data_IF_994011240157
#
_entry.id   IF_994011240157
#
_cell.length_a   1.000
_cell.length_b   1.000
_cell.length_c   1.000
_cell.angle_alpha   90.00
_cell.angle_beta   90.00
_cell.angle_gamma   90.00
#
_symmetry.space_group_name_H-M   'P 1'
#
loop_
_entity.id
_entity.type
_entity.pdbx_description
1 polymer ?
#
# COMPACT_ATOMS: atom_id res chain seq x y z
N UNK A 1 -0.80 8.29 10.66
CA UNK A 1 -0.41 8.08 9.67
C UNK A 1 -0.71 8.16 8.43
N UNK A 2 -0.98 8.76 7.52
CA UNK A 2 -1.20 9.80 6.25
C UNK A 2 0.70 10.19 6.29
N UNK A 3 1.27 10.85 6.96
CA UNK A 3 2.35 11.52 7.83
C UNK A 3 3.15 10.91 6.97
N UNK A 4 3.02 9.69 7.57
CA UNK A 4 3.91 8.53 8.03
C UNK A 4 3.99 7.79 6.58
N UNK A 5 3.39 7.81 5.79
CA UNK A 5 3.07 7.22 4.21
C UNK A 5 3.58 8.08 3.27
N UNK A 6 3.65 9.69 3.78
CA UNK A 6 4.37 10.83 3.12
C UNK A 6 5.55 10.91 3.12
N UNK A 7 6.29 10.25 4.26
CA UNK A 7 7.44 10.25 4.94
C UNK A 7 8.23 8.88 4.65
N UNK A 8 7.36 8.07 4.37
CA UNK A 8 7.87 6.59 4.00
C UNK A 8 8.00 7.22 2.55
N UNK A 9 7.63 7.40 1.21
CA UNK A 9 7.21 7.84 0.06
C UNK A 9 8.57 8.86 -0.12
N UNK A 10 8.59 9.76 0.39
CA UNK A 10 10.42 10.78 0.49
C UNK A 10 11.50 9.83 0.06
N UNK A 11 11.18 9.00 1.62
CA UNK A 11 12.65 8.22 1.67
C UNK A 11 12.66 7.31 0.28
N UNK A 12 11.57 6.76 0.02
CA UNK A 12 11.71 5.41 -1.01
C UNK A 12 12.54 6.27 -2.44
N UNK A 13 11.64 7.18 -2.50
CA UNK A 13 12.55 8.13 -4.20
C UNK A 13 13.67 8.64 -4.34
N UNK A 14 14.19 8.23 -2.93
CA UNK A 14 16.12 8.26 -2.90
C UNK A 14 16.43 7.11 -3.20
N UNK A 15 16.08 6.09 -3.43
CA UNK A 15 16.34 4.63 -3.48
C UNK A 15 16.49 3.82 -4.92
N UNK A 16 17.22 3.82 -5.60
CA UNK A 16 17.25 3.11 -7.03
C UNK A 16 16.55 2.08 -7.17
N UNK A 17 16.45 1.22 -6.18
CA UNK A 17 15.54 -0.03 -5.67
C UNK A 17 14.14 0.60 -5.78
N UNK A 18 13.78 1.18 -5.75
CA UNK A 18 12.55 1.71 -5.45
C UNK A 18 11.78 1.99 -6.69
N UNK A 19 12.89 2.56 -7.79
CA UNK A 19 12.03 2.88 -8.84
C UNK A 19 12.76 1.95 -10.31
N UNK A 20 13.46 1.24 -9.73
CA UNK A 20 13.21 -0.29 -10.60
C UNK A 20 11.79 -1.29 -10.21
N UNK A 21 11.94 -1.43 -8.99
CA UNK A 21 10.64 -2.31 -8.67
C UNK A 21 9.18 -1.36 -9.07
N UNK A 22 9.17 -0.53 -9.04
CA UNK A 22 7.98 0.56 -9.62
C UNK A 22 7.70 0.64 -10.74
N UNK A 23 8.59 0.50 -11.80
CA UNK A 23 8.78 0.27 -13.12
C UNK A 23 8.19 -0.76 -13.28
N UNK A 24 8.98 -2.24 -12.83
CA UNK A 24 8.45 -3.59 -13.38
C UNK A 24 7.28 -3.53 -12.63
N UNK A 25 6.37 -3.41 -11.47
CA UNK A 25 5.08 -3.05 -10.86
C UNK A 25 3.81 -2.68 -11.25
N UNK A 26 4.27 -0.88 -12.19
CA UNK A 26 3.30 -1.08 -13.22
C UNK A 26 3.37 -1.52 -14.28
N UNK A 27 4.67 -1.91 -15.19
CA UNK A 27 4.01 -2.45 -15.74
C UNK A 27 3.41 -4.01 -15.99
N UNK A 28 3.54 -4.50 -15.11
CA UNK A 28 2.31 -5.92 -14.39
C UNK A 28 1.13 -5.66 -14.40
N UNK A 29 0.63 -4.37 -13.59
CA UNK A 29 -0.25 -3.89 -13.06
C UNK A 29 -0.94 -3.31 -14.33
N UNK A 30 -0.64 -2.89 -15.47
CA UNK A 30 -0.99 -2.08 -16.05
C UNK A 30 -1.38 -0.81 -15.62
N UNK A 31 -0.28 -0.12 -14.48
CA UNK A 31 -0.55 1.12 -14.08
C UNK A 31 0.10 2.20 -15.38
N UNK A 32 -0.21 3.71 -15.20
CA UNK A 32 0.39 4.59 -15.74
C UNK A 32 1.63 5.15 -14.86
N UNK A 33 3.25 4.80 -15.36
CA UNK A 33 4.17 5.35 -14.21
C UNK A 33 4.01 6.84 -14.21
N UNK A 34 3.12 7.61 -14.53
CA UNK A 34 2.96 8.71 -14.19
C UNK A 34 2.43 9.25 -13.08
N UNK A 35 1.72 8.18 -12.42
CA UNK A 35 0.91 8.14 -11.26
C UNK A 35 1.81 8.21 -10.09
N UNK A 36 2.84 8.07 -10.54
CA UNK A 36 4.22 8.50 -9.07
C UNK A 36 4.05 9.66 -8.35
N UNK A 37 3.87 10.98 -9.24
CA UNK A 37 3.95 12.08 -9.77
C UNK A 37 2.27 12.74 -8.31
N UNK A 38 1.39 11.83 -8.57
CA UNK A 38 -0.10 11.65 -7.67
C UNK A 38 0.02 11.45 -6.62
N UNK A 39 1.04 10.28 -6.39
CA UNK A 39 0.85 9.32 -4.92
C UNK A 39 0.60 10.49 -3.86
N UNK A 40 1.26 11.63 -3.58
CA UNK A 40 1.04 12.42 -2.59
C UNK A 40 -0.10 12.66 -2.22
N UNK A 41 -0.74 13.43 -3.75
CA UNK A 41 -2.09 13.71 -3.81
C UNK A 41 -3.22 12.80 -2.99
N UNK A 42 -2.99 11.79 -3.57
CA UNK A 42 -4.08 10.54 -3.03
C UNK A 42 -3.80 10.35 -1.88
N UNK A 43 -3.08 10.29 -1.35
CA UNK A 43 -2.59 10.09 0.38
C UNK A 43 -3.48 11.32 0.77
N UNK A 44 -3.36 12.34 0.49
CA UNK A 44 -3.66 13.98 1.05
C UNK A 44 -5.01 14.00 0.80
N UNK A 45 -5.71 13.32 -0.30
CA UNK A 45 -7.26 12.52 -0.37
C UNK A 45 -8.24 12.01 0.71
N UNK A 46 -7.09 11.17 1.09
CA UNK A 46 -8.38 10.16 1.88
C UNK A 46 -8.62 10.86 3.04
N UNK A 47 -9.83 9.92 3.43
CA UNK A 47 -10.76 10.78 4.71
C UNK A 47 -10.77 9.67 5.45
N UNK A 48 -11.45 10.13 6.68
CA UNK A 48 -11.71 9.13 8.15
C UNK A 48 -12.81 7.98 7.51
N UNK A 49 -13.58 8.08 6.59
CA UNK A 49 -14.44 7.32 5.67
C UNK A 49 -14.13 6.82 4.74
N UNK A 50 -12.84 6.97 4.16
CA UNK A 50 -12.69 5.74 2.71
C UNK A 50 -11.83 4.65 3.96
N UNK A 51 -11.48 4.86 5.09
CA UNK A 51 -10.71 3.74 6.08
C UNK A 51 -11.52 2.65 6.45
N UNK A 52 -13.03 3.44 6.94
CA UNK A 52 -14.15 2.83 7.36
C UNK A 52 -14.26 1.78 6.41
N UNK A 53 -14.56 2.36 5.46
CA UNK A 53 -15.06 1.73 3.97
C UNK A 53 -14.10 0.52 3.49
N UNK A 54 -12.92 1.01 3.55
CA UNK A 54 -11.75 -0.42 3.21
C UNK A 54 -11.83 -1.04 4.29
N UNK A 55 -12.30 -0.86 5.42
CA UNK A 55 -11.93 -1.70 6.53
C UNK A 55 -12.97 -3.08 6.46
N UNK A 56 -14.47 -2.05 6.13
CA UNK A 56 -15.24 -2.85 5.72
C UNK A 56 -15.43 -4.00 4.82
N UNK A 57 -14.44 -3.79 3.84
CA UNK A 57 -14.79 -4.19 2.86
C UNK A 57 -13.74 -6.06 2.69
N UNK A 58 -12.25 -5.51 3.51
CA UNK A 58 -11.72 -6.59 3.63
C UNK A 58 -11.14 -7.67 4.85
N UNK A 59 -11.55 -6.61 6.02
CA UNK A 59 -11.59 -7.32 6.93
C UNK A 59 -13.38 -7.36 7.51
N UNK A 60 -13.37 -8.38 6.50
CA UNK A 60 -14.72 -9.34 7.09
C UNK A 60 -14.26 -10.34 8.54
N UNK A 61 -15.63 -9.90 9.55
CA UNK A 61 -15.47 -11.37 10.56
C UNK A 61 -16.03 -12.81 9.49
N UNK A 62 -15.08 -13.55 10.06
CA UNK A 62 -15.88 -14.99 10.03
C UNK A 62 -14.30 -15.23 8.00
N UNK A 63 -13.82 -14.70 7.90
CA UNK A 63 -13.08 -14.96 6.24
C UNK A 63 -11.48 -14.56 7.12
N UNK A 64 -11.22 -14.39 8.44
CA UNK A 64 -10.31 -14.17 8.93
C UNK A 64 -9.33 -16.16 8.85
N UNK A 65 -8.37 -16.50 8.22
CA UNK A 65 -7.95 -18.04 8.46
C UNK A 65 -6.93 -17.79 9.37
N UNK A 66 -6.61 -18.54 10.63
CA UNK A 66 -5.39 -17.79 11.26
C UNK A 66 -4.92 -19.18 11.09
N UNK A 67 -4.07 -19.75 10.88
CA UNK A 67 -2.97 -20.64 10.98
C UNK A 67 -1.55 -20.62 12.12
N UNK A 68 -1.87 -21.69 13.29
CA UNK A 68 -0.67 -21.21 14.27
C UNK A 68 0.15 -22.54 13.99
N UNK A 69 1.64 -22.06 13.62
CA UNK A 69 2.43 -23.43 13.76
C UNK A 69 2.62 -23.74 14.98
N UNK A 70 2.88 -24.87 15.59
CA UNK A 70 3.53 -25.65 16.65
C UNK A 70 4.52 -25.75 16.01
N UNK A 71 6.03 -26.13 17.14
CA UNK A 71 7.34 -27.01 16.95
C UNK A 71 6.66 -28.43 16.83
N UNK A 72 7.66 -29.06 16.32
CA UNK A 72 7.92 -30.44 15.41
C UNK A 72 8.20 -30.96 17.33
N UNK A 73 7.25 -31.98 17.65
CA UNK A 73 7.93 -32.62 19.41
C UNK A 73 9.67 -32.91 19.47
#
# INVERSE_FOLDING_TARGET
MKEGFLKERELQLKENNFWMSYIMSSETAGENLADIDKYNDWVKALKKEDFKAFANKYILDGELKQFVLNPEK
#
